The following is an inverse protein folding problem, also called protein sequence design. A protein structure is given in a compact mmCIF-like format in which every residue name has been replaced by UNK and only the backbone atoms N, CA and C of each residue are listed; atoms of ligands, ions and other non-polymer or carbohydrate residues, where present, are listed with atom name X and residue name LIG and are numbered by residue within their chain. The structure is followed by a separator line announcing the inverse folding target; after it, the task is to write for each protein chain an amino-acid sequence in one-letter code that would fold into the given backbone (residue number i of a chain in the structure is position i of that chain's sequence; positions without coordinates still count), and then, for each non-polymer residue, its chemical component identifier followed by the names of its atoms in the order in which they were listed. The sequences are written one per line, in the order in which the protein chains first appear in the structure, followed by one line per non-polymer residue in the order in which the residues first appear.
data_IF_551900191717
#
_entry.id   IF_551900191717
#
_cell.length_a   1.000
_cell.length_b   1.000
_cell.length_c   1.000
_cell.angle_alpha   90.00
_cell.angle_beta   90.00
_cell.angle_gamma   90.00
#
_symmetry.space_group_name_H-M   'P 1'
#
loop_
_entity.id
_entity.type
_entity.pdbx_description
1 polymer ?
#
# COMPACT_ATOMS: atom_id res chain seq x y z
N UNK A 1 6.54 -8.67 10.55
CA UNK A 1 5.40 -9.17 9.74
C UNK A 1 4.91 -10.64 9.15
N UNK A 2 3.71 -10.61 9.76
CA UNK A 2 3.15 -12.57 9.60
C UNK A 2 1.63 -11.80 8.71
N UNK A 3 1.93 -12.22 7.53
CA UNK A 3 1.15 -11.85 6.17
C UNK A 3 -0.18 -12.82 6.76
N UNK A 4 0.28 -14.04 6.94
CA UNK A 4 -1.03 -14.84 6.86
C UNK A 4 -2.07 -14.71 7.82
N UNK A 5 -1.51 -13.97 8.84
CA UNK A 5 -2.48 -13.19 9.44
C UNK A 5 -3.54 -12.26 9.10
N UNK A 6 -3.30 -11.51 8.50
CA UNK A 6 -3.93 -10.32 8.29
C UNK A 6 -4.74 -10.56 6.44
N UNK A 7 -5.04 -11.62 5.63
CA UNK A 7 -5.33 -11.48 4.90
C UNK A 7 -6.12 -10.30 4.07
N UNK A 8 -6.97 -9.86 4.61
CA UNK A 8 -7.68 -8.71 4.00
C UNK A 8 -6.60 -7.26 3.91
N UNK A 9 -5.36 -7.71 4.13
CA UNK A 9 -4.38 -6.55 4.48
C UNK A 9 -3.11 -7.01 2.81
N UNK A 10 -3.29 -8.13 2.85
CA UNK A 10 -1.47 -8.36 1.64
C UNK A 10 -1.97 -7.71 0.37
N UNK A 11 -0.81 -7.15 0.37
CA UNK A 11 -0.14 -6.23 -0.86
C UNK A 11 1.23 -7.50 -1.45
N UNK A 12 1.21 -7.35 -2.99
CA UNK A 12 1.82 -8.08 -3.03
C UNK A 12 2.50 -7.33 -5.11
N UNK A 13 3.98 -7.73 -4.88
CA UNK A 13 4.84 -7.63 -6.18
C UNK A 13 5.27 -8.72 -7.15
N UNK A 14 4.37 -8.98 -8.22
CA UNK A 14 4.98 -9.85 -8.87
C UNK A 14 5.78 -9.69 -9.89
N UNK A 15 7.22 -10.49 -10.11
CA UNK A 15 8.56 -10.13 -10.92
C UNK A 15 8.39 -10.93 -11.95
N UNK A 16 8.88 -10.50 -13.26
CA UNK A 16 8.52 -11.48 -14.85
C UNK A 16 9.05 -12.57 -14.55
N UNK A 17 9.93 -13.00 -13.65
CA UNK A 17 10.54 -14.61 -13.44
C UNK A 17 9.26 -15.36 -12.60
N UNK A 18 8.55 -14.97 -12.25
CA UNK A 18 7.52 -15.39 -11.41
C UNK A 18 7.51 -15.52 -9.71
N UNK A 19 8.95 -14.64 -8.99
CA UNK A 19 8.76 -14.85 -7.80
C UNK A 19 7.56 -13.87 -7.09
N UNK A 20 7.20 -14.13 -6.27
CA UNK A 20 5.94 -12.88 -5.37
C UNK A 20 6.58 -12.29 -4.23
N UNK A 21 6.95 -11.28 -3.56
CA UNK A 21 6.92 -10.52 -2.58
C UNK A 21 5.28 -10.08 -1.98
N UNK A 22 5.32 -10.75 -0.73
CA UNK A 22 4.17 -10.36 -0.14
C UNK A 22 4.03 -9.35 1.23
N UNK A 23 3.17 -8.55 1.21
CA UNK A 23 3.44 -8.22 2.36
C UNK A 23 1.99 -7.64 3.41
N UNK A 24 2.12 -7.50 4.76
CA UNK A 24 0.56 -7.21 5.41
C UNK A 24 0.13 -5.89 5.45
N UNK A 25 0.59 -5.08 4.76
CA UNK A 25 0.23 -4.08 4.09
C UNK A 25 0.34 -2.95 3.08
N UNK A 26 -0.17 -2.11 2.45
CA UNK A 26 0.27 -1.33 1.06
C UNK A 26 1.62 -0.35 1.65
N UNK A 27 1.78 -0.20 2.82
CA UNK A 27 2.48 1.20 2.99
C UNK A 27 3.83 0.13 3.27
N UNK A 28 3.99 -1.24 3.39
CA UNK A 28 5.26 -2.04 3.82
C UNK A 28 5.35 -2.32 2.30
N UNK A 29 4.65 -2.44 1.21
CA UNK A 29 4.70 -2.69 -0.17
C UNK A 29 5.48 -1.70 -0.89
N UNK A 30 4.91 -0.21 -0.48
CA UNK A 30 5.91 1.00 -0.98
C UNK A 30 7.07 1.47 -0.70
N UNK A 31 6.96 0.93 0.73
CA UNK A 31 8.41 0.88 1.27
C UNK A 31 9.42 0.03 0.33
N UNK A 32 8.83 -1.51 0.20
CA UNK A 32 9.76 -2.55 -0.79
C UNK A 32 9.66 -0.95 -2.32
N UNK A 33 8.84 -0.88 -3.34
CA UNK A 33 9.15 -0.34 -4.43
C UNK A 33 10.22 0.95 -4.66
N UNK A 34 10.04 1.61 -3.43
CA UNK A 34 11.29 3.09 -3.53
C UNK A 34 12.46 2.43 -2.90
N UNK A 35 12.67 1.05 -2.48
CA UNK A 35 13.71 1.29 -1.94
C UNK A 35 14.69 -0.46 -2.19
N UNK A 36 14.24 -0.89 -3.78
CA UNK A 36 14.36 -2.49 -3.71
C UNK A 36 15.82 -2.86 -3.74
N UNK A 37 16.73 -1.71 -4.13
CA UNK A 37 18.07 -2.12 -3.72
C UNK A 37 18.88 -2.42 -2.59
N UNK A 38 17.89 -1.81 -2.03
CA UNK A 38 18.34 -2.51 -0.49
C UNK A 38 17.33 -3.71 0.13
N UNK A 39 16.44 -3.60 -0.42
CA UNK A 39 15.44 -4.86 0.29
C UNK A 39 15.23 -6.44 -0.61
N UNK A 40 15.58 -6.16 -2.12
CA UNK A 40 16.00 -7.62 -3.09
C UNK A 40 16.95 -6.72 -3.73
N UNK A 41 18.58 -6.62 -3.65
CA UNK A 41 19.21 -6.58 -4.23
C UNK A 41 19.49 -7.65 -5.33
N UNK A 42 19.16 -9.02 -5.60
CA UNK A 42 19.11 -9.80 -6.41
C UNK A 42 17.99 -9.51 -7.31
N UNK A 43 17.08 -9.22 -6.63
CA UNK A 43 16.07 -8.71 -7.99
C UNK A 43 15.82 -6.74 -8.64
N UNK A 44 17.01 -6.66 -8.06
CA UNK A 44 17.26 -4.83 -8.35
C UNK A 44 16.99 -4.84 -9.88
N UNK A 45 17.21 -5.64 -11.28
CA UNK A 45 17.25 -5.54 -12.14
C UNK A 45 15.78 -6.25 -12.63
N UNK A 46 15.21 -6.71 -11.79
CA UNK A 46 14.00 -8.07 -12.80
C UNK A 46 13.27 -6.15 -12.60
N UNK A 47 12.01 -6.95 -13.85
CA UNK A 47 11.12 -6.20 -13.85
C UNK A 47 9.98 -6.75 -13.60
N UNK A 48 8.78 -5.47 -12.95
CA UNK A 48 7.86 -5.66 -12.47
C UNK A 48 7.01 -6.69 -13.23
N UNK A 49 5.99 -7.73 -13.19
CA UNK A 49 4.43 -8.26 -14.32
C UNK A 49 3.81 -7.30 -13.40
N UNK A 50 3.50 -7.55 -12.35
CA UNK A 50 2.59 -6.98 -11.20
C UNK A 50 2.41 -6.37 -9.84
N UNK A 51 1.95 -5.17 -9.41
CA UNK A 51 1.85 -5.02 -8.09
C UNK A 51 0.24 -4.96 -7.96
N UNK A 52 -0.05 -5.67 -6.64
CA UNK A 52 -1.44 -5.71 -6.09
C UNK A 52 -1.58 -4.81 -4.80
N UNK A 53 -2.27 -4.54 -4.30
CA UNK A 53 -2.97 -4.46 -3.32
C UNK A 53 -4.72 -4.60 -2.89
N UNK A 54 -4.90 -4.76 -1.96
CA UNK A 54 -6.13 -5.40 -1.86
C UNK A 54 -7.21 -4.30 -0.94
N UNK A 55 -7.97 -4.11 -1.76
CA UNK A 55 -9.35 -2.96 -1.96
C UNK A 55 -9.89 -2.69 -0.57
N UNK A 56 -9.98 -1.79 0.34
CA UNK A 56 -10.86 -2.01 2.03
C UNK A 56 -12.33 -2.27 1.56
N UNK A 57 -13.06 -1.59 1.23
CA UNK A 57 -14.40 -2.33 1.14
C UNK A 57 -14.83 -3.70 0.31
N UNK A 58 -14.37 -4.01 -0.31
CA UNK A 58 -14.63 -4.84 -1.41
C UNK A 58 -13.75 -6.15 -0.88
N UNK A 59 -12.43 -6.02 0.02
CA UNK A 59 -11.86 -7.31 0.34
C UNK A 59 -10.67 -8.13 -1.03
N UNK A 60 -10.89 -7.20 -2.24
CA UNK A 60 -10.55 -7.61 -3.38
C UNK A 60 -8.84 -7.39 -3.68
N UNK A 61 -8.51 -7.99 -4.50
CA UNK A 61 -6.97 -7.33 -5.12
C UNK A 61 -7.40 -6.31 -6.41
N UNK A 62 -6.65 -5.39 -6.13
CA UNK A 62 -6.93 -4.23 -7.12
C UNK A 62 -5.40 -4.22 -7.59
N UNK A 63 -5.15 -3.74 -8.92
CA UNK A 63 -3.98 -2.88 -9.49
C UNK A 63 -3.59 -1.91 -8.76
N UNK A 64 -2.28 -2.34 -7.59
CA UNK A 64 -1.93 -0.98 -6.94
C UNK A 64 -1.44 0.30 -7.57
N UNK A 65 -1.44 0.53 -9.49
CA UNK A 65 -1.59 1.79 -9.81
C UNK A 65 -2.50 2.52 -10.44
N UNK A 66 -3.58 1.63 -10.39
CA UNK A 66 -4.86 1.91 -10.54
C UNK A 66 -5.75 2.49 -9.08
N UNK A 67 -4.99 2.17 -8.11
CA UNK A 67 -5.68 2.24 -6.50
C UNK A 67 -5.57 3.70 -6.14
N UNK A 68 -6.47 4.28 -5.43
CA UNK A 68 -6.58 5.15 -4.71
C UNK A 68 -6.07 5.03 -3.16
N UNK A 69 -5.12 5.82 -2.67
CA UNK A 69 -4.79 5.90 -1.12
C UNK A 69 -5.02 7.22 -0.06
N UNK A 70 -5.96 6.53 1.00
CA UNK A 70 -6.36 7.40 1.89
C UNK A 70 -5.12 6.98 3.09
N UNK A 71 -4.77 8.31 3.52
CA UNK A 71 -3.94 8.53 4.93
C UNK A 71 -4.18 9.28 5.95
N UNK A 72 -3.83 9.01 6.84
CA UNK A 72 -4.68 10.09 7.92
C UNK A 72 -5.92 9.26 9.12
N UNK A 73 -6.15 8.22 8.10
CA UNK A 73 -7.63 7.79 8.91
C UNK A 73 -7.53 7.17 10.25
N UNK A 74 -8.79 7.33 10.63
CA UNK A 74 -9.08 6.43 11.78
C UNK A 74 -8.86 4.78 11.95
N UNK A 75 -8.59 4.68 10.40
CA UNK A 75 -8.38 2.78 10.33
C UNK A 75 -7.00 2.51 10.25
N UNK A 76 -6.67 1.62 10.61
CA UNK A 76 -4.81 1.40 11.08
C UNK A 76 -5.02 0.01 10.42
N UNK A 77 -3.88 -0.55 9.43
CA UNK A 77 -3.72 -1.54 9.62
C UNK A 77 -2.38 -2.37 10.23
N UNK A 78 -1.96 -3.60 9.62
CA UNK A 78 -1.32 -4.51 11.27
C UNK A 78 -0.06 -3.65 11.34
N UNK A 79 0.60 -2.79 10.89
CA UNK A 79 1.63 -1.91 10.93
C UNK A 79 1.27 -0.15 11.25
N UNK A 80 0.58 -0.26 11.89
CA UNK A 80 -0.07 1.10 12.22
C UNK A 80 -0.92 1.92 11.26
N UNK A 81 -0.79 3.60 10.82
CA UNK A 81 -0.98 4.15 10.07
C UNK A 81 -1.03 3.38 8.79
N UNK A 82 -1.85 3.83 7.75
CA UNK A 82 -1.58 3.20 6.73
C UNK A 82 -1.89 3.77 5.44
N UNK A 83 -1.72 3.18 4.29
CA UNK A 83 -1.63 3.94 2.64
C UNK A 83 -3.25 2.53 2.44
N UNK A 84 -3.94 3.39 3.27
CA UNK A 84 -5.76 2.52 2.53
C UNK A 84 -6.13 2.57 1.43
N UNK A 85 -6.00 1.12 0.93
CA UNK A 85 -6.47 1.37 -1.11
C UNK A 85 -7.70 1.54 -1.07
N UNK A 86 -8.27 1.96 -2.15
CA UNK A 86 -9.30 2.01 -2.81
C UNK A 86 -9.31 1.80 -4.22
N UNK A 87 -10.61 1.58 -4.50
CA UNK A 87 -10.71 1.13 -5.62
C UNK A 87 -10.97 2.19 -6.87
N UNK A 88 -11.81 2.75 -6.22
CA UNK A 88 -12.33 4.36 -6.88
C UNK A 88 -12.33 5.68 -6.70
N UNK A 89 -12.05 6.61 -7.13
CA UNK A 89 -12.28 7.72 -6.54
C UNK A 89 -13.19 8.41 -5.66
N UNK A 90 -14.72 7.75 -5.43
CA UNK A 90 -15.65 7.81 -4.95
C UNK A 90 -15.38 7.34 -3.97
N UNK A 91 -15.24 5.92 -3.79
CA UNK A 91 -14.49 4.92 -2.55
C UNK A 91 -13.80 5.75 -1.53
N UNK A 92 -12.90 6.56 -2.44
CA UNK A 92 -11.63 7.18 -1.37
C UNK A 92 -12.07 8.41 -1.16
N UNK A 93 -13.53 8.93 -1.63
CA UNK A 93 -13.87 10.63 -1.23
C UNK A 93 -15.23 10.07 0.17
N UNK A 94 -15.57 9.02 -0.09
CA UNK A 94 -16.35 8.47 0.87
C UNK A 94 -15.59 7.71 2.01
N UNK A 95 -14.45 6.90 2.05
CA UNK A 95 -13.53 6.67 3.12
C UNK A 95 -13.12 7.75 3.72
N UNK A 96 -12.63 8.74 3.09
CA UNK A 96 -11.98 9.77 3.76
C UNK A 96 -13.20 10.51 4.87
N UNK A 97 -13.92 10.95 4.03
CA UNK A 97 -15.44 11.06 4.96
C UNK A 97 -15.38 10.62 6.13
N UNK A 98 -15.82 8.96 6.02
CA UNK A 98 -16.09 8.17 7.11
C UNK A 98 -15.41 7.75 8.24
N UNK A 99 -13.72 7.60 7.74
CA UNK A 99 -12.57 7.41 8.56
C UNK A 99 -11.97 8.36 8.41
N UNK A 100 -12.67 10.20 8.58
CA UNK A 100 -11.39 11.41 8.87
C UNK A 100 -10.04 11.11 8.15
N UNK A 101 -9.75 10.38 7.03
CA UNK A 101 -8.88 10.65 6.26
C UNK A 101 -8.41 11.98 6.07
N UNK A 102 -7.10 12.52 5.79
CA UNK A 102 -6.28 13.65 5.76
C UNK A 102 -6.23 14.00 4.20
N UNK A 103 -5.62 13.25 3.55
CA UNK A 103 -5.59 13.26 2.23
C UNK A 103 -5.50 11.91 1.43
N UNK A 104 -6.06 12.10 0.16
CA UNK A 104 -6.06 10.97 -1.16
C UNK A 104 -4.96 11.53 -2.16
N UNK A 105 -4.29 10.29 -2.43
CA UNK A 105 -3.48 9.96 -2.87
C UNK A 105 -3.34 9.29 -3.99
N UNK A 106 -2.79 9.05 -4.79
CA UNK A 106 -1.97 8.12 -6.38
C UNK A 106 -1.33 7.57 -5.45
N UNK A 107 -0.97 6.38 -6.87
CA UNK A 107 0.18 5.71 -6.82
C UNK A 107 1.67 6.33 -6.76
N UNK A 108 1.81 7.30 -7.65
CA UNK A 108 3.18 8.42 -8.08
C UNK A 108 3.37 9.52 -6.75
N UNK A 109 1.86 9.87 -5.90
CA UNK A 109 2.29 10.79 -5.06
C UNK A 109 2.85 9.90 -3.63
N UNK A 110 3.06 8.75 -3.52
CA UNK A 110 3.64 8.56 -2.39
C UNK A 110 5.02 8.58 -1.87
N UNK A 111 5.83 9.24 -1.46
CA UNK A 111 7.00 9.13 -1.37
C UNK A 111 8.02 8.81 -0.34
N UNK A 112 9.41 8.94 0.01
CA UNK A 112 9.67 8.53 1.26
C UNK A 112 9.20 8.94 2.26
N UNK A 113 9.22 10.22 2.20
CA UNK A 113 8.48 11.78 3.05
C UNK A 113 7.28 10.89 3.67
N UNK A 114 6.39 10.37 2.90
CA UNK A 114 5.09 10.18 2.98
C UNK A 114 4.84 9.10 3.90
N UNK A 115 5.92 8.26 3.52
CA UNK A 115 6.09 6.81 4.42
C UNK A 115 6.81 6.88 5.71
N UNK A 116 7.38 8.13 5.90
CA UNK A 116 8.11 8.56 6.90
C UNK A 116 7.21 9.15 8.18
N UNK A 117 6.26 9.96 7.77
CA UNK A 117 5.29 10.68 8.11
C UNK A 117 3.92 9.32 8.90
N UNK A 118 4.35 8.26 8.22
CA UNK A 118 2.74 7.05 8.41
C UNK A 118 3.50 6.31 9.61
N UNK A 119 4.57 6.44 9.62
CA UNK A 119 5.43 5.36 10.70
C UNK A 119 5.49 6.30 11.84
N UNK A 120 5.60 7.61 11.60
CA UNK A 120 5.71 8.45 12.99
C UNK A 120 4.64 9.04 13.51
N UNK A 121 3.19 8.77 12.67
CA UNK A 121 1.82 8.94 12.91
C UNK A 121 1.44 11.14 13.01
N UNK A 122 2.89 11.31 12.15
CA UNK A 122 2.46 12.56 11.47
C UNK A 122 1.40 12.93 10.53
N UNK A 123 0.49 13.07 10.70
CA UNK A 123 -0.79 13.02 9.77
C UNK A 123 -1.05 14.21 8.79
N UNK A 124 -0.50 15.45 9.46
CA UNK A 124 -0.99 16.74 9.02
C UNK A 124 -0.71 17.17 7.60
#
# INVERSE_FOLDING_TARGET
MFVSLYPDWVATVLDQDGHAHHFDGAKDLFKYLLNRAKYAPGYRQAAIAAIGVTAYYSVVRIDARAAWYVIGSDVLGPMGHELVPLATEAESVDFQRDHKGQRILRFDDVTPAVLDQLDHGLLE
#
